data_IF_705977395323
#
_entry.id   IF_705977395323
#
_cell.length_a   1.000
_cell.length_b   1.000
_cell.length_c   1.000
_cell.angle_alpha   90.00
_cell.angle_beta   90.00
_cell.angle_gamma   90.00
#
_symmetry.space_group_name_H-M   'P 1'
#
loop_
_entity.id
_entity.type
_entity.pdbx_description
1 polymer ?
#
# COMPACT_ATOMS: atom_id res chain seq x y z
N UNK A 1 5.21 -27.28 0.01
CA UNK A 1 6.21 -26.45 0.91
C UNK A 1 5.96 -25.27 1.34
N UNK A 2 5.54 -25.00 2.80
CA UNK A 2 4.92 -23.82 3.55
C UNK A 2 5.59 -22.57 2.57
N UNK A 3 4.64 -21.25 2.66
CA UNK A 3 5.17 -20.39 2.07
C UNK A 3 5.92 -19.55 3.19
N UNK A 4 6.80 -18.66 2.39
CA UNK A 4 8.12 -17.95 2.47
C UNK A 4 7.26 -16.35 3.09
N UNK A 5 7.76 -15.57 3.68
CA UNK A 5 8.20 -14.23 3.98
C UNK A 5 9.37 -13.66 3.76
N UNK A 6 9.51 -12.82 3.04
CA UNK A 6 10.92 -11.88 3.32
C UNK A 6 10.55 -10.31 3.36
N UNK A 7 11.39 -10.07 4.41
CA UNK A 7 11.25 -8.20 4.56
C UNK A 7 12.85 -8.28 3.38
N UNK A 8 11.77 -7.31 2.19
CA UNK A 8 12.72 -6.64 0.99
C UNK A 8 13.61 -5.59 1.44
N UNK A 9 12.77 -4.60 1.83
CA UNK A 9 13.15 -3.51 2.07
C UNK A 9 12.47 -2.32 2.67
N UNK A 10 13.20 -0.88 3.26
CA UNK A 10 12.15 0.14 3.51
C UNK A 10 12.64 1.34 2.34
N UNK A 11 10.79 0.82 1.61
CA UNK A 11 10.22 1.70 1.25
C UNK A 11 10.14 3.47 1.14
N UNK A 12 10.01 4.08 0.80
CA UNK A 12 10.27 5.76 0.95
C UNK A 12 8.71 6.26 1.67
N UNK A 13 7.86 5.15 1.42
CA UNK A 13 6.42 5.41 2.35
C UNK A 13 5.92 4.05 2.58
N UNK A 14 6.91 2.83 2.71
CA UNK A 14 6.40 1.71 2.38
C UNK A 14 7.28 0.70 3.35
N UNK A 15 6.62 -0.64 3.76
CA UNK A 15 7.83 -1.51 4.27
C UNK A 15 7.03 -3.16 3.23
N UNK A 16 8.41 -3.15 2.57
CA UNK A 16 7.92 -3.98 1.41
C UNK A 16 8.37 -5.43 1.69
N UNK A 17 7.52 -6.41 1.33
CA UNK A 17 7.66 -7.61 1.64
C UNK A 17 7.45 -8.65 0.39
N UNK A 18 8.02 -9.61 0.16
CA UNK A 18 7.91 -10.78 -0.74
C UNK A 18 7.51 -11.88 -0.57
N UNK A 19 6.30 -12.34 -0.97
CA UNK A 19 5.80 -13.68 -0.06
C UNK A 19 5.70 -14.65 -1.25
N UNK A 20 6.64 -16.15 -1.19
CA UNK A 20 6.75 -17.20 -2.09
C UNK A 20 5.67 -18.39 -1.73
N UNK A 21 4.87 -18.67 -2.25
CA UNK A 21 4.28 -20.14 -1.85
C UNK A 21 4.31 -21.22 -3.23
N UNK A 22 4.35 -22.48 -3.01
CA UNK A 22 3.70 -23.27 -4.03
C UNK A 22 2.38 -23.92 -4.55
N UNK A 23 2.31 -23.39 -6.11
CA UNK A 23 0.83 -24.21 -6.28
C UNK A 23 0.88 -25.49 -6.52
N UNK A 24 0.19 -26.23 -6.59
CA UNK A 24 0.24 -27.29 -7.03
C UNK A 24 -0.16 -27.83 -8.64
N UNK A 25 -1.11 -26.85 -8.86
CA UNK A 25 -1.51 -27.22 -10.40
C UNK A 25 -1.36 -25.29 -10.85
N UNK A 26 -1.04 -25.53 -11.92
CA UNK A 26 -1.07 -24.12 -12.81
C UNK A 26 -2.34 -23.39 -12.95
N UNK A 27 -3.18 -24.47 -13.04
CA UNK A 27 -4.72 -23.79 -13.96
C UNK A 27 -5.12 -23.21 -12.51
N UNK A 28 -4.59 -23.21 -11.57
CA UNK A 28 -5.14 -22.59 -10.16
C UNK A 28 -4.32 -21.31 -9.44
N UNK A 29 -3.09 -21.19 -10.27
CA UNK A 29 -2.33 -20.38 -9.89
C UNK A 29 -2.78 -18.28 -9.74
N UNK A 30 -4.20 -18.32 -10.33
CA UNK A 30 -4.42 -17.39 -10.56
C UNK A 30 -5.05 -17.02 -9.35
N UNK A 31 -6.24 -18.19 -8.74
CA UNK A 31 -6.92 -17.87 -8.20
C UNK A 31 -6.74 -18.05 -6.59
N UNK A 32 -5.17 -19.06 -6.82
CA UNK A 32 -4.46 -19.00 -5.31
C UNK A 32 -4.09 -17.55 -4.77
N UNK A 33 -3.61 -16.98 -5.65
CA UNK A 33 -3.16 -15.70 -5.56
C UNK A 33 -3.85 -14.50 -5.12
N UNK A 34 -5.25 -14.70 -6.22
CA UNK A 34 -5.91 -13.71 -5.36
C UNK A 34 -7.06 -14.37 -4.31
N UNK A 35 -6.85 -15.50 -3.72
CA UNK A 35 -7.67 -16.05 -2.74
C UNK A 35 -6.33 -14.95 -1.59
N UNK A 36 -5.01 -15.37 -1.45
CA UNK A 36 -3.93 -14.95 -0.75
C UNK A 36 -4.07 -13.47 -0.42
N UNK A 37 -4.30 -12.68 -1.70
CA UNK A 37 -4.44 -11.32 -1.67
C UNK A 37 -5.37 -10.79 -0.35
N UNK A 38 -6.69 -11.35 -0.93
CA UNK A 38 -7.82 -11.33 -0.42
C UNK A 38 -7.57 -11.20 1.22
N UNK A 39 -7.48 -12.25 1.43
CA UNK A 39 -6.69 -13.21 2.72
C UNK A 39 -6.31 -11.74 3.65
N UNK A 40 -5.01 -11.72 2.76
CA UNK A 40 -4.09 -10.68 3.60
C UNK A 40 -4.33 -9.25 3.94
N UNK A 41 -5.39 -8.89 2.97
CA UNK A 41 -5.99 -7.83 3.22
C UNK A 41 -7.08 -7.42 4.53
N UNK A 42 -7.64 -8.77 4.46
CA UNK A 42 -9.09 -8.96 5.61
C UNK A 42 -7.70 -8.71 6.81
N UNK A 43 -6.97 -10.34 6.59
CA UNK A 43 -6.08 -10.00 7.87
C UNK A 43 -5.59 -8.92 8.45
N UNK A 44 -4.86 -7.94 7.70
CA UNK A 44 -4.14 -6.77 7.95
C UNK A 44 -5.35 -5.57 8.30
N UNK A 45 -6.39 -5.32 7.95
CA UNK A 45 -7.77 -4.34 8.73
C UNK A 45 -7.69 -5.34 9.84
N UNK A 46 -8.14 -6.96 10.35
CA UNK A 46 -8.10 -7.01 11.37
C UNK A 46 -7.38 -6.92 12.48
N UNK A 47 -6.18 -6.75 12.03
CA UNK A 47 -4.88 -6.32 12.87
C UNK A 47 -4.46 -4.89 13.23
N UNK A 48 -5.35 -4.01 12.50
CA UNK A 48 -4.93 -2.46 12.23
C UNK A 48 -3.67 -2.25 11.67
N UNK A 49 -3.04 -2.84 10.77
CA UNK A 49 -2.46 -2.90 9.63
C UNK A 49 -2.84 -2.02 8.31
N UNK A 50 -2.62 -0.95 8.22
CA UNK A 50 -2.79 0.24 7.34
C UNK A 50 -1.67 0.07 5.94
N UNK A 51 -2.23 -0.26 4.63
CA UNK A 51 -1.75 -0.10 3.59
C UNK A 51 -1.29 1.66 3.43
N UNK A 52 0.08 1.89 3.28
CA UNK A 52 0.27 3.39 2.68
C UNK A 52 0.02 3.60 1.64
N UNK A 53 -1.15 5.09 1.52
CA UNK A 53 -0.62 5.37 0.10
C UNK A 53 0.27 6.19 -0.44
N UNK A 54 0.55 6.31 -1.79
CA UNK A 54 1.78 7.09 -1.64
C UNK A 54 1.34 8.74 -1.23
N UNK A 55 2.15 8.82 -0.35
CA UNK A 55 2.18 10.29 0.35
C UNK A 55 3.18 11.03 -0.34
N UNK A 56 2.67 12.15 -1.16
CA UNK A 56 3.66 13.34 -1.48
C UNK A 56 3.99 14.63 -0.97
N UNK A 57 5.04 15.02 -0.33
CA UNK A 57 4.96 15.21 0.36
C UNK A 57 4.95 17.01 -0.60
N UNK A 58 4.13 17.74 -0.81
CA UNK A 58 4.39 18.96 -1.75
C UNK A 58 5.02 20.54 -1.07
N UNK A 59 6.38 20.50 -0.98
CA UNK A 59 6.67 22.09 -0.24
C UNK A 59 6.31 23.10 -1.48
N UNK A 60 5.08 23.91 -1.64
CA UNK A 60 5.32 24.73 -2.24
C UNK A 60 6.13 26.22 -1.53
N UNK A 61 6.88 26.60 -2.48
CA UNK A 61 7.83 27.88 -2.29
C UNK A 61 6.69 29.01 -3.36
N UNK A 62 7.49 30.25 -3.33
CA UNK A 62 6.54 31.52 -3.60
C UNK A 62 5.42 31.48 -4.29
N UNK A 63 4.87 31.30 -3.44
CA UNK A 63 3.33 30.97 -3.85
C UNK A 63 2.25 32.35 -3.45
N UNK A 64 1.58 33.24 -4.23
CA UNK A 64 1.07 34.82 -4.23
C UNK A 64 0.37 34.53 -3.37
N UNK A 65 0.15 35.18 -2.20
CA UNK A 65 -0.44 35.31 -1.08
C UNK A 65 -1.63 35.12 -1.37
N UNK A 66 -2.78 35.52 -2.27
CA UNK A 66 -4.01 35.35 -3.12
C UNK A 66 -4.27 34.28 -3.65
N UNK A 67 -3.20 33.55 -3.98
CA UNK A 67 -3.49 31.63 -3.99
C UNK A 67 -3.36 31.31 -3.00
N UNK A 68 -2.83 31.22 -1.70
CA UNK A 68 -3.34 30.78 -0.26
C UNK A 68 -4.58 30.47 0.13
N UNK A 69 -5.06 32.09 0.11
CA UNK A 69 -6.65 32.81 0.42
C UNK A 69 -7.82 32.43 -0.25
N UNK A 70 -7.35 32.00 -1.37
CA UNK A 70 -8.45 31.11 -1.99
C UNK A 70 -8.55 29.83 -1.33
N UNK A 71 -7.32 29.05 -1.10
CA UNK A 71 -7.56 27.91 -1.27
C UNK A 71 -7.83 27.49 0.11
N UNK A 72 -7.39 28.34 0.91
CA UNK A 72 -8.41 28.04 2.62
C UNK A 72 -9.70 28.23 2.87
N UNK A 73 -10.21 28.89 1.63
CA UNK A 73 -12.04 29.66 1.68
C UNK A 73 -12.87 28.38 1.08
N UNK A 74 -11.77 27.24 0.38
CA UNK A 74 -12.22 26.02 -0.34
C UNK A 74 -12.23 25.08 0.27
N UNK A 75 -12.10 25.69 1.62
CA UNK A 75 -12.10 23.85 2.28
C UNK A 75 -12.97 23.96 3.37
N UNK A 76 -13.87 24.79 3.68
CA UNK A 76 -15.25 25.22 4.55
C UNK A 76 -16.47 24.87 3.37
#
# INVERSE_FOLDING_TARGET
PAPSAFLMEFGPSSVNFSLFAWVADLGQKVTTQQEMVLTMLETFARHNIEIPLPLQDIRLRDVPWEALATARASKS
#
